data_IF_305254455017
#
_entry.id   IF_305254455017
#
_cell.length_a   1.000
_cell.length_b   1.000
_cell.length_c   1.000
_cell.angle_alpha   90.00
_cell.angle_beta   90.00
_cell.angle_gamma   90.00
#
_symmetry.space_group_name_H-M   'P 1'
#
loop_
_entity.id
_entity.type
_entity.pdbx_description
1 polymer ?
#
# COMPACT_ATOMS: atom_id res chain seq x y z
N UNK A 1 -9.47 14.67 6.07
CA UNK A 1 -9.33 13.70 4.70
C UNK A 1 -8.48 14.41 3.80
N UNK A 2 -8.12 13.35 3.36
CA UNK A 2 -6.92 13.65 2.14
C UNK A 2 -7.09 13.59 1.12
N UNK A 3 -7.36 14.11 -0.13
CA UNK A 3 -7.62 14.01 -1.86
C UNK A 3 -6.19 13.22 -1.99
N UNK A 4 -6.29 12.03 -2.58
CA UNK A 4 -5.25 11.65 -3.48
C UNK A 4 -5.52 10.90 -4.57
N UNK A 5 -4.27 11.61 -5.84
CA UNK A 5 -4.94 10.33 -7.10
C UNK A 5 -5.06 8.98 -6.75
N UNK A 6 -6.33 8.37 -7.20
CA UNK A 6 -6.39 6.94 -6.88
C UNK A 6 -5.98 6.21 -8.82
N UNK A 7 -5.63 6.66 -9.30
CA UNK A 7 -5.28 5.89 -10.13
C UNK A 7 -3.81 4.83 -10.57
N UNK A 8 -4.45 3.82 -10.90
CA UNK A 8 -3.56 2.76 -10.65
C UNK A 8 -3.45 1.95 -9.78
N UNK A 9 -3.49 2.32 -8.65
CA UNK A 9 -3.35 1.76 -6.61
C UNK A 9 -3.49 0.75 -6.86
N UNK A 10 -4.38 -0.30 -7.86
CA UNK A 10 -4.87 -1.48 -7.39
C UNK A 10 -3.81 -2.57 -8.11
N UNK A 11 -2.96 -1.47 -9.63
CA UNK A 11 -2.36 -2.12 -10.54
C UNK A 11 -0.35 -1.71 -10.35
N UNK A 12 -0.55 -1.10 -9.38
CA UNK A 12 0.82 -0.80 -9.04
C UNK A 12 1.31 -1.68 -7.71
N UNK A 13 2.26 -2.37 -7.36
CA UNK A 13 2.93 -2.82 -6.27
C UNK A 13 3.22 -1.86 -5.19
N UNK A 14 2.75 -2.49 -4.09
CA UNK A 14 3.12 -1.74 -2.75
C UNK A 14 4.26 -1.48 -2.14
N UNK A 15 4.98 -2.83 -2.71
CA UNK A 15 6.28 -2.21 -2.02
C UNK A 15 7.20 -2.24 -3.23
N UNK A 16 7.49 -2.85 -4.17
CA UNK A 16 8.15 -2.16 -5.32
C UNK A 16 7.83 -1.24 -5.98
N UNK A 17 6.78 -0.72 -6.44
CA UNK A 17 6.16 0.16 -7.13
C UNK A 17 6.20 -0.27 -8.88
N UNK A 18 6.61 -1.23 -9.76
CA UNK A 18 6.39 -1.77 -10.22
C UNK A 18 5.05 -2.32 -10.58
N UNK A 19 4.59 -2.07 -11.57
CA UNK A 19 3.24 -1.72 -12.31
C UNK A 19 2.74 -3.52 -12.73
N UNK A 20 1.81 -4.04 -12.13
CA UNK A 20 1.81 -5.30 -12.36
C UNK A 20 0.17 -5.60 -13.02
N UNK A 21 -0.55 -5.20 -14.09
CA UNK A 21 -1.56 -5.49 -15.25
C UNK A 21 -2.45 -6.86 -14.81
N UNK A 22 -3.62 -7.09 -14.48
CA UNK A 22 -4.32 -7.12 -13.81
C UNK A 22 -5.85 -7.18 -14.09
N UNK A 23 -7.24 -8.19 -14.51
CA UNK A 23 -8.24 -7.66 -14.66
C UNK A 23 -9.18 -7.85 -13.96
N UNK A 24 -10.07 -7.06 -13.48
CA UNK A 24 -10.96 -6.45 -12.10
C UNK A 24 -11.54 -7.55 -11.48
N UNK A 25 -11.38 -8.80 -11.82
CA UNK A 25 -12.03 -10.33 -11.18
C UNK A 25 -10.74 -10.74 -10.42
N UNK A 26 -9.52 -10.53 -11.09
CA UNK A 26 -8.33 -10.48 -10.11
C UNK A 26 -8.24 -9.84 -8.50
N UNK A 27 -8.66 -10.68 -7.63
CA UNK A 27 -8.78 -10.14 -6.56
C UNK A 27 -7.19 -10.49 -5.66
N UNK A 28 -6.39 -11.02 -6.02
CA UNK A 28 -4.97 -11.30 -5.75
C UNK A 28 -4.19 -10.33 -6.18
N UNK A 29 -3.13 -9.73 -5.54
CA UNK A 29 -2.26 -9.29 -5.76
C UNK A 29 -0.69 -10.69 -5.58
N UNK A 30 -0.16 -10.75 -7.07
CA UNK A 30 0.96 -11.33 -6.97
C UNK A 30 1.95 -10.39 -7.93
N UNK A 31 3.28 -9.94 -7.06
CA UNK A 31 3.84 -9.57 -7.54
C UNK A 31 5.20 -10.02 -8.40
N UNK A 32 5.80 -10.38 -9.74
CA UNK A 32 6.75 -11.19 -10.11
C UNK A 32 8.04 -10.50 -9.64
N UNK A 33 8.21 -8.85 -9.38
CA UNK A 33 9.22 -8.19 -9.06
C UNK A 33 10.00 -8.45 -8.18
N UNK A 34 8.95 -8.53 -6.58
CA UNK A 34 9.69 -8.15 -5.26
C UNK A 34 8.68 -9.31 -4.72
N UNK A 35 8.45 -10.24 -5.08
CA UNK A 35 7.28 -11.74 -4.38
C UNK A 35 6.11 -11.27 -3.47
N UNK A 36 5.70 -9.77 -3.81
CA UNK A 36 4.73 -9.24 -2.96
C UNK A 36 3.42 -9.84 -2.97
N UNK A 37 2.84 -10.84 -1.75
CA UNK A 37 1.70 -11.41 -2.29
C UNK A 37 0.64 -11.39 -1.10
N UNK A 38 -0.68 -10.40 -1.86
CA UNK A 38 -1.54 -10.03 -0.80
C UNK A 38 -2.79 -9.63 -1.58
N UNK A 39 -4.07 -9.29 -0.59
CA UNK A 39 -5.58 -8.80 -1.68
C UNK A 39 -5.00 -7.42 -2.41
N UNK A 40 -5.56 -7.21 -3.53
CA UNK A 40 -5.46 -6.17 -4.42
C UNK A 40 -5.94 -5.42 -3.93
N UNK A 41 -6.89 -5.52 -3.09
CA UNK A 41 -7.46 -3.99 -2.06
C UNK A 41 -6.85 -3.72 -0.58
N UNK A 42 -6.29 -4.44 -0.68
CA UNK A 42 -4.99 -4.12 0.60
C UNK A 42 -3.85 -3.51 -0.11
N UNK A 43 -3.75 -3.76 -1.03
CA UNK A 43 -2.42 -3.50 -1.71
C UNK A 43 -2.63 -1.84 -2.29
N UNK A 44 -4.30 -1.67 -2.67
CA UNK A 44 -4.41 -0.35 -3.17
C UNK A 44 -4.50 0.55 -1.39
N UNK A 45 -4.85 0.20 -0.52
CA UNK A 45 -4.75 1.01 0.77
C UNK A 45 -3.58 1.27 0.87
N UNK A 46 -2.79 0.31 1.07
CA UNK A 46 -1.18 0.79 0.77
C UNK A 46 -0.73 1.95 0.19
N UNK A 47 -1.05 1.71 -1.06
CA UNK A 47 -0.63 2.78 -1.89
C UNK A 47 -0.98 4.28 -1.95
N UNK A 48 -2.67 4.07 -1.57
CA UNK A 48 -3.17 5.50 -1.16
C UNK A 48 -2.49 5.92 0.38
N UNK A 49 -2.55 5.21 1.37
CA UNK A 49 -1.56 5.96 3.08
C UNK A 49 -0.19 5.82 2.29
N UNK A 50 0.37 5.26 1.56
CA UNK A 50 1.37 5.78 0.74
C UNK A 50 2.06 7.15 0.39
N UNK A 51 1.18 7.76 -0.86
CA UNK A 51 0.78 8.35 -1.41
C UNK A 51 0.14 9.82 -0.58
N UNK A 52 -0.56 9.50 0.48
CA UNK A 52 -1.31 10.84 1.81
C UNK A 52 -0.69 10.77 2.39
N UNK A 53 1.12 10.07 2.61
CA UNK A 53 1.96 10.63 3.46
C UNK A 53 2.60 11.95 3.55
N UNK A 54 3.10 12.68 4.54
CA UNK A 54 3.48 13.91 4.12
C UNK A 54 2.55 14.98 3.78
N UNK A 55 1.31 14.83 3.29
CA UNK A 55 0.32 15.79 3.16
C UNK A 55 -0.29 16.31 4.52
N UNK A 56 -0.15 17.82 4.82
CA UNK A 56 -0.62 18.16 5.54
C UNK A 56 -2.24 17.96 6.37
N UNK A 57 -2.56 17.13 6.76
CA UNK A 57 -3.96 17.65 7.65
C UNK A 57 -3.87 18.55 8.66
N UNK A 58 -4.67 19.30 8.56
CA UNK A 58 -4.95 20.13 9.66
C UNK A 58 -5.05 19.54 10.77
N UNK A 59 -3.99 19.92 11.90
CA UNK A 59 -3.97 19.16 13.56
C UNK A 59 -4.79 17.59 13.13
N UNK A 60 -3.47 16.92 13.28
CA UNK A 60 -3.36 15.55 14.25
C UNK A 60 -1.81 15.45 14.22
N UNK A 61 -0.99 16.43 14.78
CA UNK A 61 0.64 16.08 14.72
C UNK A 61 1.08 15.16 15.66
N UNK A 62 -0.03 14.81 17.03
CA UNK A 62 0.86 14.10 18.13
C UNK A 62 0.24 12.70 18.14
N UNK A 63 -0.43 11.90 17.53
CA UNK A 63 -0.93 10.91 17.56
C UNK A 63 -0.73 9.27 16.65
N UNK A 64 0.59 9.51 15.90
CA UNK A 64 1.39 8.45 15.01
C UNK A 64 2.42 8.64 15.27
N UNK A 65 3.08 8.46 16.59
CA UNK A 65 4.83 8.67 16.53
C UNK A 65 5.28 6.89 16.63
N UNK A 66 4.45 6.58 17.04
CA UNK A 66 4.89 4.74 17.47
C UNK A 66 3.48 4.01 17.50
N UNK A 67 2.51 3.93 16.45
CA UNK A 67 1.99 2.58 16.74
C UNK A 67 2.51 1.17 15.85
N UNK A 68 2.24 0.04 16.25
CA UNK A 68 2.66 -1.13 16.17
C UNK A 68 1.97 -1.74 14.95
N UNK A 69 1.19 -1.30 14.76
CA UNK A 69 -0.17 -1.61 13.91
C UNK A 69 1.05 -1.58 12.29
N UNK A 70 1.79 -0.67 12.16
CA UNK A 70 1.83 -0.57 10.54
C UNK A 70 3.27 -1.54 10.68
N UNK A 71 3.97 -2.17 11.29
CA UNK A 71 4.46 -3.06 10.95
C UNK A 71 4.37 -4.35 10.55
N UNK A 72 3.27 -4.83 11.26
CA UNK A 72 2.74 -6.20 10.63
C UNK A 72 2.27 -6.19 9.32
N UNK A 73 2.11 -5.42 8.64
CA UNK A 73 1.50 -4.91 7.31
C UNK A 73 2.71 -4.87 6.26
N UNK A 74 3.56 -4.07 6.71
CA UNK A 74 5.07 -4.40 5.58
C UNK A 74 5.85 -5.98 6.68
N UNK A 75 5.93 -6.69 7.39
CA UNK A 75 6.26 -7.78 7.65
C UNK A 75 5.45 -8.96 6.63
N UNK A 76 4.83 -8.92 5.99
CA UNK A 76 3.59 -9.32 5.22
C UNK A 76 4.31 -9.89 4.15
N UNK A 77 5.17 -8.77 3.06
CA UNK A 77 6.04 -8.71 1.82
C UNK A 77 7.23 -8.99 1.91
N UNK A 78 7.41 -8.93 3.71
CA UNK A 78 9.59 -8.85 3.90
C UNK A 78 10.34 -10.13 4.02
N UNK A 79 9.16 -10.99 4.46
CA UNK A 79 9.14 -12.67 5.19
C UNK A 79 9.74 -13.24 4.74
N UNK A 80 9.94 -12.96 3.09
CA UNK A 80 10.77 -14.54 2.14
C UNK A 80 11.77 -14.04 1.59
N UNK A 81 13.08 -13.22 2.63
CA UNK A 81 14.34 -13.60 1.89
C UNK A 81 14.85 -15.11 2.29
#
# INVERSE_FOLDING_TARGET
>A
MIAVNPKNTSQDCSNCGAKVPKKLHERWHSCPHCSCNLDRDHNAAINIKKRAVGHSVLKAKSLLSNSRIVLEAYTYCEAEV
#
